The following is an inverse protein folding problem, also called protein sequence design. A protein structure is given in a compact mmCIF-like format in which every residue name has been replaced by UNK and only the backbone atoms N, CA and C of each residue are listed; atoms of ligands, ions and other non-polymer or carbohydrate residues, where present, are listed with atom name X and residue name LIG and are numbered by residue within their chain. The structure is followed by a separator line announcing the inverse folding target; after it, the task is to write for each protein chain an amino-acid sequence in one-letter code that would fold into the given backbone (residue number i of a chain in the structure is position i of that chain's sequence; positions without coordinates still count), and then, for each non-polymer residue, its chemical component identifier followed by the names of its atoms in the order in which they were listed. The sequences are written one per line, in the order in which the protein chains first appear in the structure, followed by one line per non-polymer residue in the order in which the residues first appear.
data_IF_925859108034
#
_entry.id   IF_925859108034
#
_cell.length_a   1.000
_cell.length_b   1.000
_cell.length_c   1.000
_cell.angle_alpha   90.00
_cell.angle_beta   90.00
_cell.angle_gamma   90.00
#
_symmetry.space_group_name_H-M   'P 1'
#
loop_
_entity.id
_entity.type
_entity.pdbx_description
1 polymer ?
#
# COMPACT_ATOMS: atom_id res chain seq x y z
N UNK A 1 15.72 13.56 -40.96
CA UNK A 1 15.70 11.86 -40.45
C UNK A 1 15.11 12.32 -39.27
N UNK A 2 14.22 12.20 -39.10
CA UNK A 2 13.26 12.10 -37.80
C UNK A 2 12.70 10.92 -37.50
N UNK A 3 12.95 10.22 -36.57
CA UNK A 3 11.90 8.87 -35.93
C UNK A 3 10.69 9.57 -35.40
N UNK A 4 9.75 9.26 -36.14
CA UNK A 4 8.33 9.69 -35.51
C UNK A 4 7.69 9.38 -34.18
N UNK A 5 7.36 9.96 -33.31
CA UNK A 5 5.94 9.72 -32.99
C UNK A 5 6.15 8.21 -31.82
N UNK A 6 6.37 8.32 -31.02
CA UNK A 6 5.54 7.41 -29.83
C UNK A 6 4.48 7.91 -29.08
N UNK A 7 3.43 7.41 -29.47
CA UNK A 7 1.82 7.60 -30.02
C UNK A 7 2.22 6.96 -28.13
N UNK A 8 1.58 7.04 -27.02
CA UNK A 8 1.23 6.70 -25.88
C UNK A 8 -0.43 6.98 -25.33
N UNK A 9 -1.64 6.83 -25.66
CA UNK A 9 -1.86 5.71 -24.75
C UNK A 9 -2.46 4.76 -25.57
N UNK A 10 -2.38 3.27 -25.28
CA UNK A 10 -3.48 2.54 -26.11
C UNK A 10 -2.75 0.97 -25.17
N UNK A 11 -3.89 0.33 -24.08
CA UNK A 11 -3.53 -0.60 -23.97
C UNK A 11 -3.45 -1.88 -24.71
N UNK A 12 -2.04 -2.92 -25.08
CA UNK A 12 -2.37 -3.63 -26.08
C UNK A 12 -1.24 -4.66 -25.40
N UNK A 13 -1.36 -6.13 -26.46
CA UNK A 13 -0.54 -7.40 -26.01
C UNK A 13 1.08 -6.55 -26.31
N UNK A 14 1.33 -5.72 -27.25
CA UNK A 14 2.64 -4.73 -27.88
C UNK A 14 3.57 -4.85 -26.03
N UNK A 15 2.93 -4.25 -25.36
CA UNK A 15 3.41 -4.23 -23.52
C UNK A 15 4.48 -5.28 -22.83
N UNK A 16 4.24 -6.57 -23.56
CA UNK A 16 4.96 -7.64 -22.82
C UNK A 16 5.85 -7.46 -23.59
N UNK A 17 6.16 -7.79 -25.09
CA UNK A 17 7.17 -8.22 -26.29
C UNK A 17 8.15 -6.23 -25.55
N UNK A 18 7.33 -5.09 -25.67
CA UNK A 18 8.33 -3.96 -24.92
C UNK A 18 9.16 -4.06 -23.87
N UNK A 19 8.51 -4.63 -22.46
CA UNK A 19 9.03 -5.08 -21.64
C UNK A 19 10.07 -6.27 -21.48
N UNK A 20 9.48 -7.25 -22.04
CA UNK A 20 10.62 -7.81 -22.36
C UNK A 20 12.20 -7.49 -23.38
N UNK A 21 11.92 -6.75 -23.92
CA UNK A 21 13.26 -5.96 -24.53
C UNK A 21 14.15 -5.26 -23.94
N UNK A 22 13.55 -4.51 -23.08
CA UNK A 22 13.85 -3.61 -22.07
C UNK A 22 14.82 -4.75 -21.10
N UNK A 23 13.96 -5.48 -20.65
CA UNK A 23 14.58 -6.48 -19.75
C UNK A 23 15.85 -6.84 -20.17
N UNK A 24 15.82 -7.49 -21.67
CA UNK A 24 17.16 -8.07 -22.72
C UNK A 24 18.10 -6.65 -22.64
N UNK A 25 18.14 -5.27 -22.88
CA UNK A 25 18.71 -4.30 -23.07
C UNK A 25 19.27 -3.69 -20.98
N UNK A 26 18.83 -4.13 -20.04
CA UNK A 26 19.06 -3.60 -18.67
C UNK A 26 20.34 -4.67 -18.34
N UNK A 27 20.26 -6.27 -19.08
CA UNK A 27 21.19 -7.41 -18.75
C UNK A 27 22.73 -6.72 -19.37
N UNK A 28 22.02 -5.89 -20.91
CA UNK A 28 23.27 -5.56 -21.44
C UNK A 28 24.18 -4.16 -21.14
N UNK A 29 23.40 -3.20 -20.73
CA UNK A 29 23.97 -1.92 -20.26
C UNK A 29 22.95 -1.54 -19.21
N UNK A 30 23.91 -1.73 -17.63
CA UNK A 30 22.79 -1.27 -16.82
C UNK A 30 22.93 -0.02 -16.45
N UNK A 31 23.52 1.12 -17.08
CA UNK A 31 23.17 2.30 -17.40
C UNK A 31 21.95 3.06 -17.58
N UNK A 32 21.14 2.05 -18.19
CA UNK A 32 19.64 2.38 -18.59
C UNK A 32 18.51 3.09 -17.87
N UNK A 33 18.97 2.80 -16.66
CA UNK A 33 18.14 2.82 -15.30
C UNK A 33 18.41 4.58 -14.74
N UNK A 34 19.50 4.77 -15.35
CA UNK A 34 20.13 6.11 -14.87
C UNK A 34 19.46 7.73 -15.48
N UNK A 35 18.90 7.52 -16.66
CA UNK A 35 17.92 8.28 -17.63
C UNK A 35 16.64 8.97 -16.99
N UNK A 36 16.74 10.14 -17.00
CA UNK A 36 15.63 10.65 -15.83
C UNK A 36 14.11 10.06 -15.96
N UNK A 37 14.03 9.20 -16.99
CA UNK A 37 12.68 8.88 -16.85
C UNK A 37 12.50 7.52 -17.07
N UNK A 38 13.80 6.79 -16.30
CA UNK A 38 13.44 5.73 -15.47
C UNK A 38 14.44 5.43 -13.82
N UNK A 39 14.44 6.83 -13.29
CA UNK A 39 15.08 7.09 -12.26
C UNK A 39 14.23 6.16 -10.94
N UNK A 40 12.73 5.97 -11.20
CA UNK A 40 11.83 5.70 -10.24
C UNK A 40 12.07 3.85 -9.84
N UNK A 41 12.32 3.43 -11.11
CA UNK A 41 12.74 2.09 -11.13
C UNK A 41 14.34 1.38 -11.23
N UNK A 42 15.36 2.50 -10.95
CA UNK A 42 16.65 2.67 -10.28
C UNK A 42 16.16 2.74 -8.70
N UNK A 43 15.90 3.94 -8.39
CA UNK A 43 15.57 4.00 -7.08
C UNK A 43 14.48 2.94 -6.45
N UNK A 44 13.91 2.18 -6.67
CA UNK A 44 13.28 0.69 -6.50
C UNK A 44 14.04 -0.01 -6.36
N UNK A 45 15.61 -0.37 -6.79
CA UNK A 45 16.28 -1.80 -7.14
C UNK A 45 17.23 -0.78 -6.27
N UNK A 46 17.33 0.05 -5.49
CA UNK A 46 18.56 0.34 -4.80
C UNK A 46 18.30 0.03 -3.81
N UNK A 47 16.87 0.18 -3.34
CA UNK A 47 16.47 0.15 -1.70
C UNK A 47 16.75 -1.42 -1.70
N UNK A 48 16.54 -2.27 -2.64
CA UNK A 48 16.38 -3.87 -2.36
C UNK A 48 17.97 -4.13 -2.11
N UNK A 49 19.10 -3.27 -2.63
CA UNK A 49 20.61 -4.18 -1.97
C UNK A 49 21.50 -3.24 -1.29
N UNK A 50 21.05 -1.91 -0.64
CA UNK A 50 22.04 -1.27 -0.13
C UNK A 50 21.44 -1.28 1.33
N UNK A 51 22.12 -2.53 2.07
CA UNK A 51 22.55 -1.97 3.67
C UNK A 51 24.09 -2.52 3.89
N UNK A 52 24.24 -0.95 3.33
CA UNK A 52 25.79 -0.60 3.32
C UNK A 52 26.05 0.91 2.67
N UNK A 53 26.27 2.07 3.27
CA UNK A 53 26.76 2.96 3.79
C UNK A 53 26.31 4.32 2.89
N UNK A 54 26.67 4.88 3.26
CA UNK A 54 26.48 6.92 2.92
C UNK A 54 25.34 7.54 2.78
N UNK A 55 24.84 7.93 4.05
CA UNK A 55 24.23 9.52 4.27
C UNK A 55 25.27 10.55 3.58
N UNK A 56 24.32 11.22 2.44
CA UNK A 56 24.32 12.91 2.16
C UNK A 56 23.59 13.18 1.06
N UNK A 57 23.18 14.00 1.79
CA UNK A 57 22.21 15.53 0.58
C UNK A 57 20.32 15.47 0.93
N UNK A 58 20.43 15.87 2.25
CA UNK A 58 19.50 16.51 2.12
C UNK A 58 19.19 18.21 1.29
N UNK A 59 18.56 17.91 0.28
CA UNK A 59 18.33 19.12 -0.44
C UNK A 59 16.62 18.87 -0.32
N UNK A 60 16.17 19.83 -0.32
CA UNK A 60 14.94 20.49 -0.06
C UNK A 60 14.58 21.31 -1.26
N UNK A 61 13.97 20.74 -1.88
CA UNK A 61 13.47 21.60 -3.49
C UNK A 61 11.63 21.39 -3.39
N UNK A 62 10.95 22.28 -2.96
CA UNK A 62 9.75 22.33 -3.12
C UNK A 62 9.09 21.83 -4.71
N UNK A 63 8.65 20.63 -4.47
CA UNK A 63 8.16 19.70 -5.54
C UNK A 63 6.91 20.84 -5.28
N UNK A 64 6.25 21.73 -5.64
CA UNK A 64 4.67 21.59 -5.94
C UNK A 64 3.83 21.30 -6.41
N UNK A 65 3.32 20.08 -5.83
CA UNK A 65 2.63 18.57 -6.48
C UNK A 65 1.60 19.26 -7.47
N UNK A 66 1.62 19.38 -8.39
CA UNK A 66 0.46 20.03 -9.44
C UNK A 66 -0.28 17.85 -9.12
N UNK A 67 -1.19 18.84 -8.56
CA UNK A 67 -2.31 17.85 -8.52
C UNK A 67 -2.82 17.01 -9.32
N UNK A 68 -2.62 15.69 -9.15
CA UNK A 68 -3.04 14.72 -10.50
C UNK A 68 -4.58 15.02 -10.69
N UNK A 69 -5.06 15.63 -11.45
CA UNK A 69 -6.02 15.74 -11.88
C UNK A 69 -6.77 13.94 -12.73
N UNK A 70 -6.70 13.39 -11.57
CA UNK A 70 -7.52 12.29 -11.43
C UNK A 70 -8.70 12.54 -11.60
N UNK A 71 -9.71 12.31 -12.44
CA UNK A 71 -11.25 12.51 -12.74
C UNK A 71 -12.17 11.21 -11.73
N UNK A 72 -11.76 11.44 -10.40
CA UNK A 72 -12.46 10.92 -9.06
C UNK A 72 -13.55 10.43 -9.77
N UNK A 73 -14.50 8.75 -10.12
CA UNK A 73 -15.19 8.67 -10.23
C UNK A 73 -16.08 8.50 -8.74
N UNK A 74 -17.37 9.18 -8.88
CA UNK A 74 -17.79 9.26 -7.56
C UNK A 74 -18.76 8.08 -7.60
N UNK A 75 -18.66 7.18 -8.46
CA UNK A 75 -19.54 5.42 -8.21
C UNK A 75 -18.89 5.00 -7.11
N UNK A 76 -19.84 4.84 -5.73
CA UNK A 76 -19.37 4.02 -4.47
C UNK A 76 -18.79 5.38 -3.57
N UNK A 77 -18.83 5.92 -3.71
CA UNK A 77 -18.82 7.01 -2.90
C UNK A 77 -19.94 6.93 -1.48
N UNK A 78 -19.53 6.55 -0.65
CA UNK A 78 -20.36 6.74 0.75
C UNK A 78 -20.22 7.68 1.80
N UNK A 79 -21.26 8.18 2.13
CA UNK A 79 -21.43 8.92 3.20
C UNK A 79 -20.84 8.66 4.40
N UNK A 80 -19.65 9.53 5.28
CA UNK A 80 -19.05 9.39 6.14
C UNK A 80 -20.29 9.08 7.33
N UNK A 81 -19.97 7.79 8.29
CA UNK A 81 -20.12 7.79 9.06
C UNK A 81 -20.33 9.02 10.20
N UNK A 82 -21.94 8.77 10.46
CA UNK A 82 -22.21 9.73 11.79
C UNK A 82 -22.23 9.23 13.12
N UNK A 83 -21.91 7.99 13.42
CA UNK A 83 -21.45 7.31 14.69
C UNK A 83 -20.42 7.58 15.51
N UNK A 84 -20.76 7.64 16.75
CA UNK A 84 -20.22 7.66 17.94
C UNK A 84 -18.48 7.02 17.46
N UNK A 85 -17.63 7.34 18.58
CA UNK A 85 -16.25 6.40 18.00
C UNK A 85 -16.02 5.55 18.66
N UNK A 86 -15.80 4.33 17.98
CA UNK A 86 -15.80 3.10 18.44
C UNK A 86 -15.06 2.98 20.08
N UNK A 87 -15.28 1.91 20.24
CA UNK A 87 -14.83 2.03 22.35
C UNK A 87 -13.77 0.66 22.17
N UNK A 88 -12.63 1.54 22.57
CA UNK A 88 -11.00 1.04 22.20
C UNK A 88 -10.33 0.63 23.84
N UNK A 89 -11.49 0.30 24.42
CA UNK A 89 -10.71 -0.11 25.93
C UNK A 89 -9.81 0.77 27.05
N UNK A 90 -9.49 0.48 27.91
CA UNK A 90 -8.09 1.11 29.16
C UNK A 90 -7.21 0.34 28.52
N UNK A 91 -6.10 1.48 27.93
CA UNK A 91 -4.90 1.56 27.63
C UNK A 91 -4.04 0.85 29.60
N UNK A 92 -4.78 1.75 29.95
CA UNK A 92 -3.78 1.58 31.27
C UNK A 92 -3.54 0.41 32.34
N UNK A 93 -5.14 -0.71 31.69
CA UNK A 93 -5.21 -1.62 32.44
C UNK A 93 -3.97 -2.84 32.24
N UNK A 94 -3.38 -3.55 33.14
CA UNK A 94 -2.52 -4.21 33.05
C UNK A 94 -3.06 -5.80 32.47
N UNK A 95 -2.90 -6.04 31.48
CA UNK A 95 -2.88 -7.47 30.54
C UNK A 95 -2.57 -8.90 31.72
N UNK A 96 -3.41 -9.20 32.30
CA UNK A 96 -2.65 -10.74 32.85
C UNK A 96 -2.89 -11.98 32.03
N UNK A 97 -2.48 -13.23 31.65
CA UNK A 97 -2.40 -14.03 31.35
C UNK A 97 -3.85 -14.85 30.89
N UNK A 98 -4.73 -14.63 31.82
CA UNK A 98 -6.13 -15.07 31.98
C UNK A 98 -6.23 -14.21 30.75
N UNK A 99 -6.45 -13.13 30.91
CA UNK A 99 -6.86 -11.80 30.06
C UNK A 99 -6.40 -12.48 28.73
N UNK A 100 -5.43 -12.47 28.06
CA UNK A 100 -4.96 -13.06 26.99
C UNK A 100 -5.81 -14.07 26.40
N UNK A 101 -6.08 -14.85 27.51
CA UNK A 101 -6.51 -16.56 26.77
C UNK A 101 -8.10 -16.06 26.29
N UNK A 102 -8.66 -15.75 27.25
CA UNK A 102 -10.21 -15.30 27.06
C UNK A 102 -9.73 -14.09 25.94
N UNK A 103 -9.27 -13.30 25.67
CA UNK A 103 -9.39 -12.50 24.51
C UNK A 103 -8.99 -13.43 23.45
N UNK A 104 -8.27 -14.24 23.14
CA UNK A 104 -8.07 -15.29 22.04
C UNK A 104 -8.94 -16.38 21.78
N UNK A 105 -9.74 -16.60 22.77
CA UNK A 105 -11.41 -17.25 22.64
C UNK A 105 -12.30 -16.40 21.63
N UNK A 106 -12.28 -15.18 22.35
CA UNK A 106 -13.34 -14.46 21.98
C UNK A 106 -12.88 -13.73 20.43
N UNK A 107 -11.32 -13.81 19.99
CA UNK A 107 -11.21 -13.51 18.81
C UNK A 107 -11.60 -14.89 17.79
N UNK A 108 -11.36 -16.43 18.51
CA UNK A 108 -11.73 -17.16 17.71
C UNK A 108 -13.24 -17.36 17.20
N UNK A 109 -13.82 -16.53 18.45
CA UNK A 109 -15.84 -16.79 18.43
C UNK A 109 -16.02 -15.67 17.74
N UNK A 110 -15.27 -14.68 17.13
CA UNK A 110 -15.53 -13.27 16.14
C UNK A 110 -15.04 -13.98 14.82
N UNK A 111 -14.14 -14.91 14.53
CA UNK A 111 -13.64 -14.73 12.83
C UNK A 111 -14.57 -16.27 12.87
N UNK A 112 -15.42 -17.03 13.91
CA UNK A 112 -16.33 -17.89 13.19
C UNK A 112 -18.00 -17.13 12.79
N UNK A 113 -18.11 -16.08 13.52
CA UNK A 113 -18.96 -14.78 13.35
C UNK A 113 -18.92 -14.27 11.92
N UNK A 114 -17.76 -14.00 12.05
CA UNK A 114 -17.32 -13.23 10.21
C UNK A 114 -17.74 -14.28 9.30
N UNK A 115 -17.33 -15.46 9.52
CA UNK A 115 -17.31 -16.82 8.43
C UNK A 115 -18.99 -17.03 8.07
N UNK A 116 -19.68 -16.80 8.89
CA UNK A 116 -21.00 -16.94 9.44
C UNK A 116 -22.00 -15.55 8.66
N UNK A 117 -21.44 -14.56 8.45
CA UNK A 117 -21.88 -13.57 7.89
C UNK A 117 -22.48 -12.67 8.93
N UNK A 118 -22.60 -12.96 10.41
CA UNK A 118 -23.07 -12.25 11.64
C UNK A 118 -22.20 -11.07 12.03
N UNK A 119 -21.76 -9.89 11.45
CA UNK A 119 -20.60 -9.31 11.23
C UNK A 119 -20.99 -8.29 12.62
N UNK A 120 -22.04 -8.08 12.92
CA UNK A 120 -22.58 -7.14 14.27
C UNK A 120 -21.98 -7.89 15.46
N UNK A 121 -22.16 -8.97 15.07
CA UNK A 121 -22.23 -10.37 16.66
C UNK A 121 -20.23 -10.40 16.43
N UNK A 122 -20.12 -10.37 15.45
CA UNK A 122 -18.35 -9.81 15.06
C UNK A 122 -17.89 -8.80 15.96
N UNK A 123 -18.11 -7.80 15.36
CA UNK A 123 -17.63 -6.55 15.98
C UNK A 123 -17.74 -6.54 17.74
N UNK A 124 -19.35 -7.06 18.20
CA UNK A 124 -19.26 -7.16 19.65
C UNK A 124 -18.36 -8.01 19.98
N UNK A 125 -17.85 -9.05 19.52
CA UNK A 125 -17.24 -10.21 20.20
C UNK A 125 -15.36 -9.26 20.18
N UNK A 126 -15.20 -8.68 19.21
CA UNK A 126 -14.15 -8.13 19.23
C UNK A 126 -13.84 -6.82 20.41
N UNK A 127 -14.69 -6.11 20.03
CA UNK A 127 -15.20 -4.83 20.60
C UNK A 127 -14.56 -5.36 22.11
N UNK A 128 -15.45 -6.79 22.66
CA UNK A 128 -15.79 -7.30 24.26
C UNK A 128 -13.75 -7.89 24.47
N UNK A 129 -12.98 -8.22 23.45
CA UNK A 129 -11.72 -8.92 23.21
C UNK A 129 -11.06 -7.53 23.76
N UNK A 130 -11.10 -6.46 23.03
CA UNK A 130 -10.35 -5.22 23.46
C UNK A 130 -10.75 -4.63 24.72
N UNK A 131 -11.91 -5.09 25.39
CA UNK A 131 -11.52 -4.40 26.32
C UNK A 131 -11.29 -5.23 27.84
N UNK A 132 -11.00 -6.52 27.72
CA UNK A 132 -10.13 -7.57 28.61
C UNK A 132 -8.92 -6.89 28.57
#
# INVERSE_FOLDING_TARGET
MLPSSCCFPATGPHKVTELWAFMKMYKQDPSILHTEEKRFLGEANRGRRNSKKAEENIKTEESSSEGSDLENDSDGMIEPDTDDSQEMGDENVEITEEMMDQANDKEVAAIEAINDGELRKAIDLFTEAIKL
#
